data_IF_317230210080
#
_entry.id   IF_317230210080
#
_cell.length_a   1.000
_cell.length_b   1.000
_cell.length_c   1.000
_cell.angle_alpha   90.00
_cell.angle_beta   90.00
_cell.angle_gamma   90.00
#
_symmetry.space_group_name_H-M   'P 1'
#
loop_
_entity.id
_entity.type
_entity.pdbx_description
1 polymer ?
#
# COMPACT_ATOMS: atom_id res chain seq x y z
N UNK A 1 -29.47 -16.29 22.97
CA UNK A 1 -28.04 -17.00 22.36
C UNK A 1 -28.44 -16.98 21.06
N UNK A 2 -27.90 -16.08 19.89
CA UNK A 2 -27.89 -16.30 18.73
C UNK A 2 -25.98 -16.24 18.02
N UNK A 3 -26.26 -17.03 17.62
CA UNK A 3 -24.73 -17.25 17.32
C UNK A 3 -24.07 -17.27 15.86
N UNK A 4 -23.52 -15.82 16.25
CA UNK A 4 -22.82 -15.09 15.35
C UNK A 4 -20.54 -15.59 15.46
N UNK A 5 -20.79 -16.91 14.15
CA UNK A 5 -20.16 -16.78 13.68
C UNK A 5 -19.53 -15.75 12.29
N UNK A 6 -18.79 -14.86 12.93
CA UNK A 6 -18.80 -14.05 11.68
C UNK A 6 -17.10 -13.63 11.37
N UNK A 7 -16.07 -14.40 11.91
CA UNK A 7 -14.77 -14.46 11.55
C UNK A 7 -14.38 -15.35 10.11
N UNK A 8 -13.72 -15.01 9.46
CA UNK A 8 -12.96 -15.99 8.22
C UNK A 8 -12.81 -17.46 8.89
N UNK A 9 -13.32 -18.36 8.11
CA UNK A 9 -12.98 -19.60 8.45
C UNK A 9 -11.48 -19.93 7.65
N UNK A 10 -10.80 -20.85 8.31
CA UNK A 10 -9.69 -21.76 7.28
C UNK A 10 -9.67 -22.21 5.76
N UNK A 11 -11.13 -22.72 5.71
CA UNK A 11 -11.85 -22.76 4.42
C UNK A 11 -11.98 -21.27 3.31
N UNK A 12 -12.08 -20.39 3.86
CA UNK A 12 -12.58 -18.99 3.57
C UNK A 12 -10.80 -18.63 3.43
N UNK A 13 -10.07 -18.62 3.76
CA UNK A 13 -8.64 -18.10 3.99
C UNK A 13 -7.95 -19.01 2.51
N UNK A 14 -8.38 -20.57 2.48
CA UNK A 14 -7.78 -21.23 1.25
C UNK A 14 -8.22 -20.29 -0.11
N UNK A 15 -10.22 -20.35 0.06
CA UNK A 15 -10.33 -19.61 -1.19
C UNK A 15 -9.80 -18.15 -1.54
N UNK A 16 -9.69 -17.56 -0.43
CA UNK A 16 -8.65 -16.09 -0.90
C UNK A 16 -7.68 -16.01 -1.11
N UNK A 17 -6.98 -17.69 -0.89
CA UNK A 17 -5.58 -17.53 -1.20
C UNK A 17 -5.55 -17.93 -2.59
N UNK A 18 -6.63 -19.04 -3.14
CA UNK A 18 -6.78 -19.86 -4.31
C UNK A 18 -6.86 -18.40 -5.56
N UNK A 19 -7.92 -17.55 -5.17
CA UNK A 19 -8.29 -16.20 -5.88
C UNK A 19 -7.06 -15.49 -5.74
N UNK A 20 -6.60 -14.83 -4.99
CA UNK A 20 -5.36 -14.07 -4.79
C UNK A 20 -4.17 -14.71 -5.94
N UNK A 21 -4.08 -15.98 -5.96
CA UNK A 21 -3.25 -16.42 -6.79
C UNK A 21 -3.30 -16.33 -8.42
N UNK A 22 -4.73 -16.53 -8.27
CA UNK A 22 -5.57 -16.32 -9.51
C UNK A 22 -5.42 -14.68 -9.86
N UNK A 23 -4.82 -14.16 -9.04
CA UNK A 23 -4.61 -13.12 -9.38
C UNK A 23 -5.97 -11.56 -9.15
N UNK A 24 -7.17 -12.39 -8.14
CA UNK A 24 -7.82 -11.57 -7.71
C UNK A 24 -8.08 -11.05 -6.35
N UNK A 25 -8.40 -9.87 -6.11
CA UNK A 25 -8.64 -9.46 -5.28
C UNK A 25 -9.93 -8.97 -4.78
N UNK A 26 -10.75 -9.91 -4.05
CA UNK A 26 -11.65 -10.45 -3.59
C UNK A 26 -12.17 -9.25 -2.47
N UNK A 27 -13.49 -8.44 -2.50
CA UNK A 27 -13.62 -7.69 -1.50
C UNK A 27 -14.24 -8.89 -0.44
N UNK A 28 -13.56 -8.34 0.91
CA UNK A 28 -13.56 -9.02 2.29
C UNK A 28 -14.62 -7.11 3.17
N UNK A 29 -15.10 -7.86 4.01
CA UNK A 29 -15.76 -6.59 5.11
C UNK A 29 -15.57 -6.56 6.56
N UNK A 30 -14.98 -5.34 7.21
CA UNK A 30 -14.36 -5.34 8.59
C UNK A 30 -15.28 -5.88 9.78
N UNK A 31 -15.32 -6.68 10.85
CA UNK A 31 -16.60 -6.74 11.54
C UNK A 31 -16.04 -5.57 12.75
N UNK A 32 -16.75 -5.60 14.06
CA UNK A 32 -17.04 -4.80 14.79
C UNK A 32 -15.46 -4.98 15.87
N UNK A 33 -14.96 -5.97 15.80
CA UNK A 33 -13.69 -6.37 16.21
C UNK A 33 -12.73 -6.18 15.10
N UNK A 34 -13.03 -5.32 14.40
CA UNK A 34 -11.68 -4.44 13.62
C UNK A 34 -10.80 -3.41 14.69
N UNK A 35 -10.04 -3.31 14.87
CA UNK A 35 -9.06 -2.10 15.43
C UNK A 35 -9.01 -1.06 14.73
N UNK A 36 -9.77 -0.05 14.87
CA UNK A 36 -9.57 1.10 13.96
C UNK A 36 -10.76 1.45 12.93
N UNK A 37 -10.70 0.44 12.43
CA UNK A 37 -11.84 0.48 11.49
C UNK A 37 -13.42 0.56 11.41
N UNK A 38 -14.57 0.70 11.00
CA UNK A 38 -15.65 0.72 11.22
C UNK A 38 -16.53 -0.62 10.60
N UNK A 39 -17.41 -1.02 11.71
CA UNK A 39 -17.70 -2.27 11.05
C UNK A 39 -18.45 -2.23 9.79
N UNK A 40 -18.89 -2.93 8.74
CA UNK A 40 -19.48 -2.97 7.72
C UNK A 40 -18.51 -2.00 6.60
N UNK A 41 -17.32 -1.45 6.16
CA UNK A 41 -16.80 -0.94 5.70
C UNK A 41 -16.12 -2.35 4.36
N UNK A 42 -16.25 -2.05 3.97
CA UNK A 42 -15.21 -3.25 2.70
C UNK A 42 -13.83 -3.20 2.22
N UNK A 43 -12.88 -3.73 2.01
CA UNK A 43 -11.58 -4.07 1.71
C UNK A 43 -11.40 -4.65 0.63
N UNK A 44 -10.22 -4.76 0.15
CA UNK A 44 -9.46 -5.73 -1.40
C UNK A 44 -8.48 -6.25 -0.37
N UNK A 45 -8.79 -7.68 -0.51
CA UNK A 45 -7.00 -8.57 0.34
C UNK A 45 -6.20 -8.38 -0.79
N UNK A 46 -5.29 -7.94 -0.76
CA UNK A 46 -3.62 -7.89 -1.34
C UNK A 46 -2.74 -9.24 -1.08
N UNK A 47 -2.62 -9.34 0.18
CA UNK A 47 -1.44 -10.60 0.25
C UNK A 47 -2.62 -11.21 1.55
N UNK A 48 -2.31 -12.75 1.64
CA UNK A 48 -2.13 -13.00 2.77
C UNK A 48 -0.62 -13.69 3.69
N UNK A 49 -0.55 -13.74 4.60
CA UNK A 49 1.02 -13.51 5.09
C UNK A 49 0.77 -15.15 7.02
N UNK A 50 1.59 -15.78 6.44
CA UNK A 50 1.92 -17.08 7.34
C UNK A 50 2.61 -17.45 7.65
N UNK A 51 3.46 -17.80 8.45
CA UNK A 51 3.44 -17.23 9.94
C UNK A 51 4.98 -16.28 10.30
N UNK A 52 4.80 -16.07 11.60
CA UNK A 52 5.00 -16.57 13.19
C UNK A 52 4.42 -15.15 14.15
N UNK A 53 4.07 -14.03 13.65
CA UNK A 53 3.40 -13.83 14.69
C UNK A 53 1.75 -13.86 14.58
N UNK A 54 0.91 -14.42 13.56
CA UNK A 54 -0.60 -14.82 13.92
C UNK A 54 -0.74 -14.87 12.44
N UNK A 55 -2.23 -15.61 12.03
CA UNK A 55 -2.60 -14.99 10.73
C UNK A 55 -3.34 -13.63 10.50
N UNK A 56 -2.23 -13.32 9.78
CA UNK A 56 -2.86 -12.12 9.09
C UNK A 56 -2.51 -12.10 7.51
N UNK A 57 -4.17 -11.32 6.97
CA UNK A 57 -4.47 -10.50 5.98
C UNK A 57 -3.69 -9.04 5.68
N UNK A 58 -3.40 -8.95 4.64
CA UNK A 58 -3.01 -7.67 4.15
C UNK A 58 -4.28 -7.32 3.35
N UNK A 59 -5.13 -5.97 3.44
CA UNK A 59 -6.36 -5.16 2.88
C UNK A 59 -5.70 -4.12 2.76
N UNK A 60 -6.37 -3.18 1.50
CA UNK A 60 -6.67 -2.03 1.03
C UNK A 60 -8.48 -1.55 1.50
N UNK A 61 -8.83 -0.70 2.41
CA UNK A 61 -9.64 -0.51 2.74
C UNK A 61 -10.17 0.61 1.82
N UNK A 62 -11.47 0.47 1.79
CA UNK A 62 -12.24 1.34 0.53
C UNK A 62 -12.19 2.19 1.33
N UNK A 63 -11.38 3.58 0.77
CA UNK A 63 -11.26 5.43 1.09
C UNK A 63 -10.06 5.58 1.73
N UNK A 64 -8.84 4.44 2.11
CA UNK A 64 -7.57 4.59 2.12
C UNK A 64 -6.97 3.83 1.07
N UNK A 65 -5.58 4.56 0.76
CA UNK A 65 -4.33 3.67 0.09
C UNK A 65 -3.77 2.77 0.35
N UNK A 66 -3.59 2.99 2.06
CA UNK A 66 -2.41 2.26 2.66
C UNK A 66 -3.22 0.80 2.84
N UNK A 67 -2.02 -0.19 3.15
CA UNK A 67 -2.30 -1.32 3.36
C UNK A 67 -2.05 -1.81 4.48
N UNK A 68 -3.04 -2.47 4.95
CA UNK A 68 -3.09 -2.55 6.30
C UNK A 68 -3.21 -4.24 7.09
N UNK A 69 -2.50 -4.57 7.65
CA UNK A 69 -2.51 -6.05 7.98
C UNK A 69 -3.72 -6.26 9.18
N UNK A 70 -4.88 -7.07 9.30
CA UNK A 70 -5.83 -7.74 9.91
C UNK A 70 -5.64 -8.89 9.78
N UNK A 71 -6.52 -9.42 11.48
CA UNK A 71 -6.68 -11.17 11.70
C UNK A 71 -7.80 -11.85 11.02
N UNK A 72 -8.05 -12.83 10.46
CA UNK A 72 -9.03 -13.35 10.16
C UNK A 72 -10.09 -13.41 11.00
N UNK A 73 -10.50 -13.38 12.31
CA UNK A 73 -11.39 -12.78 13.50
C UNK A 73 -11.33 -11.37 12.86
N UNK A 74 -11.18 -10.28 12.54
CA UNK A 74 -11.55 -9.45 12.34
C UNK A 74 -11.97 -8.92 10.87
N UNK A 75 -12.17 -9.34 10.08
CA UNK A 75 -12.60 -9.81 8.74
C UNK A 75 -13.84 -10.86 8.56
N UNK A 76 -14.66 -10.26 7.60
CA UNK A 76 -15.72 -11.54 6.96
C UNK A 76 -15.88 -11.35 5.51
N UNK A 77 -15.99 -12.60 4.75
CA UNK A 77 -16.47 -12.40 3.53
C UNK A 77 -18.06 -12.41 3.09
N UNK A 78 -18.74 -12.25 4.55
CA UNK A 78 -20.20 -11.95 4.28
C UNK A 78 -20.66 -10.48 4.62
N UNK A 79 -21.23 -9.58 3.78
CA UNK A 79 -21.36 -8.30 4.18
C UNK A 79 -22.51 -8.00 5.46
N UNK A 80 -21.40 -7.25 6.90
CA UNK A 80 -22.36 -7.80 7.48
C UNK A 80 -23.79 -6.77 7.81
N UNK A 81 -25.00 -7.49 7.52
CA UNK A 81 -25.97 -6.73 7.68
C UNK A 81 -26.41 -6.05 8.91
N UNK A 82 -26.93 -4.88 7.78
CA UNK A 82 -26.62 -3.49 8.64
C UNK A 82 -28.00 -3.73 9.71
N UNK A 83 -27.37 -2.99 10.95
CA UNK A 83 -27.80 -3.05 12.52
C UNK A 83 -29.65 -2.46 11.40
N UNK A 84 -30.67 -2.92 11.88
CA UNK A 84 -32.19 -2.46 11.29
C UNK A 84 -31.51 -0.74 12.25
N UNK A 85 -32.30 -0.23 11.49
CA UNK A 85 -32.36 1.55 12.01
C UNK A 85 -33.39 1.42 11.91
N UNK A 86 -34.08 1.59 13.13
CA UNK A 86 -35.46 2.22 13.65
C UNK A 86 -35.86 3.13 12.63
N UNK A 87 -37.24 2.56 11.99
CA UNK A 87 -37.52 3.22 11.34
C UNK A 87 -37.72 4.94 11.02
N UNK A 88 -37.24 5.69 10.41
CA UNK A 88 -37.52 6.55 10.29
C UNK A 88 -39.23 7.15 9.80
N UNK A 89 -39.25 7.92 10.28
CA UNK A 89 -41.36 7.66 10.23
C UNK A 89 -41.15 8.32 8.22
N UNK A 90 -42.31 7.62 8.07
CA UNK A 90 -42.89 7.42 6.15
C UNK A 90 -43.24 9.22 5.86
N UNK A 91 -42.81 9.10 4.75
CA UNK A 91 -43.65 10.64 4.13
C UNK A 91 -45.03 10.44 3.76
N UNK A 92 -45.70 11.22 4.47
CA UNK A 92 -47.26 11.46 4.22
C UNK A 92 -47.27 11.70 2.43
N UNK A 93 -48.70 10.49 1.92
CA UNK A 93 -48.44 10.68 0.57
C UNK A 93 -49.72 11.90 -0.25
N UNK A 94 -49.61 11.39 -1.08
CA UNK A 94 -49.92 12.66 -2.01
C UNK A 94 -51.69 12.59 -2.08
N UNK A 95 -51.88 14.16 -2.70
CA UNK A 95 -53.43 14.53 -2.47
C UNK A 95 -53.67 15.36 -3.89
N UNK A 96 -54.13 15.38 -4.61
CA UNK A 96 -54.47 15.44 -6.31
C UNK A 96 -54.67 17.14 -6.03
N UNK A 97 -54.43 17.96 -7.17
CA UNK A 97 -54.72 19.40 -7.87
C UNK A 97 -55.89 19.69 -8.24
N UNK A 98 -55.39 21.48 -8.35
CA UNK A 98 -55.82 21.40 -9.89
C UNK A 98 -55.21 22.37 -10.01
N UNK A 99 -54.87 23.14 -11.58
CA UNK A 99 -55.05 24.47 -12.07
C UNK A 99 -54.03 25.52 -11.96
N UNK A 100 -53.32 25.99 -13.27
CA UNK A 100 -53.71 25.79 -14.79
C UNK A 100 -52.73 26.45 -15.38
N UNK A 101 -52.47 25.64 -16.80
CA UNK A 101 -52.35 26.11 -18.19
C UNK A 101 -51.37 27.31 -18.20
N UNK A 102 -49.81 27.11 -19.02
CA UNK A 102 -49.80 27.10 -20.47
C UNK A 102 -48.97 27.26 -21.30
N UNK A 103 -48.86 26.09 -21.98
CA UNK A 103 -48.54 26.49 -23.43
C UNK A 103 -47.43 27.76 -23.85
N UNK A 104 -46.27 26.81 -24.66
CA UNK A 104 -46.00 26.15 -25.50
C UNK A 104 -44.39 26.59 -25.99
N UNK A 105 -44.10 25.33 -26.60
CA UNK A 105 -42.83 25.03 -27.93
C UNK A 105 -43.27 25.41 -28.85
N UNK A 106 -42.20 26.53 -29.91
CA UNK A 106 -41.16 25.35 -30.24
C UNK A 106 -40.01 26.54 -30.99
N UNK A 107 -38.93 25.88 -31.57
CA UNK A 107 -37.48 26.10 -31.98
C UNK A 107 -37.95 27.03 -33.00
N UNK A 108 -37.02 28.23 -33.78
CA UNK A 108 -35.71 28.07 -33.93
C UNK A 108 -34.29 28.69 -34.37
N UNK A 109 -33.08 28.14 -34.61
CA UNK A 109 -32.31 28.98 -35.35
C UNK A 109 -32.23 30.76 -35.86
N UNK A 110 -30.76 31.55 -35.44
CA UNK A 110 -30.25 31.98 -36.36
C UNK A 110 -28.59 32.75 -35.93
N UNK A 111 -27.76 32.22 -36.96
CA UNK A 111 -26.42 33.04 -37.13
C UNK A 111 -26.32 34.18 -36.87
N UNK A 112 -25.43 35.06 -36.82
CA UNK A 112 -24.48 36.46 -37.22
C UNK A 112 -23.32 36.13 -36.54
N UNK A 113 -22.13 36.02 -37.12
CA UNK A 113 -20.82 36.28 -38.11
C UNK A 113 -20.64 38.01 -37.72
N UNK A 114 -19.19 37.98 -37.20
CA UNK A 114 -18.27 39.14 -37.88
C UNK A 114 -18.19 40.23 -37.61
N UNK A 115 -16.91 41.28 -36.94
CA UNK A 115 -15.41 40.97 -38.18
C UNK A 115 -14.28 40.76 -36.42
N UNK A 116 -13.55 40.11 -37.15
CA UNK A 116 -11.98 40.85 -37.12
C UNK A 116 -11.48 41.75 -38.43
N UNK A 117 -10.33 42.69 -37.91
CA UNK A 117 -9.19 42.57 -38.36
C UNK A 117 -8.11 43.19 -37.63
N UNK A 118 -6.72 43.41 -38.34
CA UNK A 118 -5.48 42.00 -38.41
C UNK A 118 -3.88 43.14 -38.30
N UNK A 119 -2.74 42.53 -38.26
CA UNK A 119 -1.89 41.66 -37.64
C UNK A 119 -0.70 42.38 -37.51
N UNK A 120 0.61 41.80 -36.71
CA UNK A 120 2.28 42.05 -37.42
C UNK A 120 2.63 41.00 -36.40
N UNK A 121 4.15 40.31 -37.20
CA UNK A 121 4.15 38.84 -37.34
C UNK A 121 5.18 38.15 -36.78
N UNK A 122 5.67 36.66 -37.11
CA UNK A 122 6.26 36.14 -36.60
C UNK A 122 7.77 36.40 -36.63
N UNK A 123 8.59 35.60 -35.81
CA UNK A 123 9.63 34.51 -36.79
C UNK A 123 9.48 32.99 -36.42
N UNK A 124 9.31 32.67 -37.29
CA UNK A 124 9.56 30.91 -37.21
C UNK A 124 10.60 30.30 -36.43
N UNK A 125 10.64 29.29 -35.30
CA UNK A 125 11.67 28.61 -34.90
C UNK A 125 11.54 27.48 -35.86
N UNK A 126 12.84 26.93 -35.68
CA UNK A 126 12.73 25.70 -36.73
C UNK A 126 12.38 24.45 -35.61
N UNK A 127 11.87 23.51 -36.22
CA UNK A 127 11.66 21.64 -36.12
C UNK A 127 13.21 21.43 -35.13
N UNK A 128 12.89 21.32 -33.82
CA UNK A 128 14.37 21.20 -32.95
C UNK A 128 14.80 19.77 -33.63
N UNK A 129 15.69 19.49 -33.95
CA UNK A 129 16.24 18.11 -33.83
C UNK A 129 15.78 16.97 -33.42
N UNK A 130 15.09 15.77 -34.02
CA UNK A 130 14.40 14.22 -33.03
C UNK A 130 15.57 14.40 -32.16
N UNK A 131 15.53 13.90 -30.96
CA UNK A 131 16.45 13.39 -30.00
C UNK A 131 16.45 11.86 -30.42
N UNK A 132 17.98 11.56 -30.42
CA UNK A 132 17.97 9.90 -30.55
C UNK A 132 16.96 9.16 -29.49
N UNK A 133 16.52 8.32 -29.48
CA UNK A 133 15.73 7.63 -28.76
C UNK A 133 16.74 7.25 -27.60
N UNK A 134 16.70 7.84 -26.55
CA UNK A 134 17.73 7.46 -25.41
C UNK A 134 17.03 6.36 -24.90
N UNK A 135 18.36 5.26 -24.80
CA UNK A 135 18.28 4.22 -23.76
C UNK A 135 17.32 3.96 -22.74
N UNK A 136 16.80 3.14 -23.07
CA UNK A 136 16.06 2.91 -20.90
C UNK A 136 16.90 3.28 -20.07
N UNK A 137 17.31 3.66 -19.68
CA UNK A 137 18.19 4.17 -18.13
C UNK A 137 17.37 3.24 -16.85
N UNK A 138 18.29 2.52 -16.57
CA UNK A 138 17.52 2.12 -15.01
C UNK A 138 18.76 2.23 -14.07
N UNK A 139 18.27 3.12 -12.74
CA UNK A 139 19.31 3.48 -11.82
C UNK A 139 18.74 2.80 -10.67
N UNK A 140 18.97 1.58 -9.98
CA UNK A 140 18.89 1.07 -8.63
C UNK A 140 20.07 1.72 -7.82
N UNK A 141 19.36 2.53 -6.46
CA UNK A 141 19.92 2.86 -5.28
C UNK A 141 19.90 1.92 -4.08
N UNK A 142 20.96 1.13 -3.25
CA UNK A 142 21.20 0.44 -2.51
C UNK A 142 21.14 1.55 -1.33
N UNK A 143 20.63 1.57 -0.24
CA UNK A 143 20.77 2.14 1.00
C UNK A 143 20.77 0.96 2.02
N UNK A 144 22.15 1.44 2.66
CA UNK A 144 22.53 0.78 3.91
C UNK A 144 22.20 1.50 5.09
N UNK A 145 21.59 0.96 5.97
CA UNK A 145 21.18 1.68 7.16
C UNK A 145 22.75 1.16 8.36
N UNK A 146 23.04 2.09 9.42
CA UNK A 146 24.15 1.49 10.55
C UNK A 146 23.46 0.33 11.36
N UNK A 147 22.32 -0.02 10.81
CA UNK A 147 21.93 -1.28 11.80
C UNK A 147 22.05 -2.37 10.85
N UNK A 148 22.33 -2.25 9.50
CA UNK A 148 22.21 -3.60 8.44
C UNK A 148 21.44 -3.84 7.57
N UNK A 149 20.43 -2.69 7.75
CA UNK A 149 19.05 -3.32 7.08
C UNK A 149 19.19 -2.36 5.75
N UNK A 150 19.08 -3.11 4.89
CA UNK A 150 19.22 -2.87 3.06
C UNK A 150 17.89 -2.60 2.54
N UNK A 151 18.22 -1.58 1.74
CA UNK A 151 16.31 -0.98 1.14
C UNK A 151 17.18 -0.85 0.05
N UNK A 152 16.03 -0.67 -1.19
CA UNK A 152 16.72 -0.69 -2.50
C UNK A 152 15.41 0.30 -3.23
N UNK A 153 16.28 1.05 -4.08
CA UNK A 153 15.14 2.36 -4.75
C UNK A 153 15.76 1.61 -6.28
N UNK A 154 13.95 1.19 -7.10
CA UNK A 154 14.57 1.15 -8.75
C UNK A 154 13.50 2.71 -9.30
N UNK A 155 14.62 3.12 -10.42
CA UNK A 155 14.27 3.88 -11.23
C UNK A 155 14.46 3.38 -12.87
N UNK A 156 13.26 3.79 -13.54
CA UNK A 156 13.46 3.17 -15.07
C UNK A 156 12.72 4.38 -15.60
N UNK A 157 13.96 5.30 -16.21
CA UNK A 157 13.88 6.66 -17.10
C UNK A 157 13.53 7.42 -15.88
N UNK A 158 12.67 8.40 -16.04
CA UNK A 158 11.70 9.20 -14.90
C UNK A 158 10.84 8.72 -14.33
N UNK A 159 10.98 7.35 -14.24
CA UNK A 159 9.54 7.02 -13.72
C UNK A 159 10.25 6.16 -12.20
N UNK A 160 9.99 6.67 -11.26
CA UNK A 160 10.54 5.50 -9.94
C UNK A 160 9.08 4.08 -9.98
N UNK A 161 10.33 2.89 -9.84
CA UNK A 161 9.15 2.21 -10.04
C UNK A 161 8.88 1.37 -8.84
N UNK A 162 10.31 1.47 -7.48
CA UNK A 162 10.01 0.60 -6.24
C UNK A 162 10.81 1.64 -5.41
N UNK A 163 10.62 1.77 -3.99
CA UNK A 163 10.83 2.51 -3.69
C UNK A 163 11.27 1.92 -2.03
N UNK A 164 12.12 2.30 -1.45
CA UNK A 164 12.22 1.60 -0.03
C UNK A 164 12.13 0.62 0.07
N UNK A 165 12.41 -0.55 -0.69
CA UNK A 165 11.61 -2.13 -0.97
C UNK A 165 12.92 -2.56 0.24
N UNK A 166 12.71 -3.60 1.67
CA UNK A 166 13.43 -4.53 1.98
C UNK A 166 14.09 -5.24 1.40
N UNK A 167 15.19 -5.25 1.49
CA UNK A 167 16.33 -6.31 0.81
C UNK A 167 17.16 -7.35 1.91
N UNK A 168 17.26 -8.50 1.92
CA UNK A 168 17.90 -9.19 2.27
C UNK A 168 19.96 -8.66 2.33
N UNK A 169 20.79 -8.49 3.25
CA UNK A 169 22.28 -8.41 3.05
C UNK A 169 22.77 -9.43 2.80
N UNK A 170 22.11 -10.68 2.57
CA UNK A 170 22.62 -12.06 2.02
C UNK A 170 22.12 -11.69 0.13
N UNK A 171 21.14 -10.92 -0.08
CA UNK A 171 21.04 -10.96 -1.44
C UNK A 171 21.58 -10.12 -1.96
N UNK A 172 21.96 -8.76 -1.16
CA UNK A 172 22.62 -7.89 -1.77
C UNK A 172 23.89 -8.17 -1.94
N UNK A 173 24.62 -9.09 -1.56
CA UNK A 173 26.16 -9.54 -1.49
C UNK A 173 26.01 -10.26 -2.42
N UNK A 174 25.31 -11.46 -3.37
CA UNK A 174 24.87 -12.50 -4.23
C UNK A 174 24.71 -11.44 -5.49
N UNK A 175 23.94 -10.29 -5.65
CA UNK A 175 23.66 -9.41 -6.41
C UNK A 175 25.04 -8.37 -6.40
N UNK A 176 25.77 -8.27 -5.59
CA UNK A 176 27.07 -7.45 -6.30
C UNK A 176 28.34 -8.51 -6.68
N UNK A 177 28.31 -9.75 -6.13
CA UNK A 177 29.53 -10.55 -6.92
C UNK A 177 28.70 -10.39 -8.29
N UNK A 178 28.02 -10.33 -8.73
CA UNK A 178 27.38 -11.11 -10.44
C UNK A 178 27.52 -9.34 -11.21
N UNK A 179 28.00 -8.66 -10.30
CA UNK A 179 28.17 -6.88 -11.26
C UNK A 179 29.54 -7.05 -11.25
N UNK A 180 29.88 -6.00 -10.81
CA UNK A 180 31.96 -5.42 -11.09
C UNK A 180 31.98 -6.17 -9.81
N UNK A 181 33.77 -6.58 -9.69
CA UNK A 181 34.37 -6.48 -8.60
C UNK A 181 34.81 -5.22 -7.71
N UNK A 182 34.66 -4.35 -8.20
CA UNK A 182 34.98 -2.86 -7.25
C UNK A 182 33.57 -3.19 -6.64
N UNK A 183 32.77 -3.25 -6.90
CA UNK A 183 30.94 -2.97 -6.37
C UNK A 183 30.74 -4.09 -5.32
N UNK A 184 31.47 -5.27 -5.72
CA UNK A 184 31.20 -6.24 -5.06
C UNK A 184 32.32 -6.20 -3.29
N UNK A 185 33.20 -5.71 -3.68
CA UNK A 185 34.44 -5.33 -2.67
C UNK A 185 33.91 -3.79 -1.54
N UNK A 186 33.20 -2.68 -2.64
CA UNK A 186 32.29 -2.29 -1.63
C UNK A 186 30.98 -2.30 -0.69
N UNK A 187 30.51 -3.40 -1.49
CA UNK A 187 29.25 -3.85 -0.22
C UNK A 187 29.70 -4.74 0.37
N UNK A 188 30.63 -5.84 0.69
CA UNK A 188 31.30 -6.65 1.30
C UNK A 188 31.86 -5.56 2.33
N UNK A 189 32.47 -4.70 1.96
CA UNK A 189 33.30 -3.65 3.16
C UNK A 189 32.31 -2.97 4.13
N UNK A 190 30.89 -2.67 3.46
CA UNK A 190 29.87 -2.10 4.46
C UNK A 190 29.47 -3.11 5.55
N UNK A 191 29.12 -4.65 4.78
CA UNK A 191 28.52 -5.66 5.18
C UNK A 191 29.57 -6.07 6.53
N UNK A 192 30.90 -5.97 6.06
CA UNK A 192 31.51 -6.55 6.98
C UNK A 192 31.86 -5.09 8.24
N UNK A 193 32.20 -4.21 7.95
CA UNK A 193 31.57 -3.01 9.19
C UNK A 193 30.28 -3.32 9.91
N UNK A 194 29.46 -3.44 9.50
CA UNK A 194 27.65 -3.78 9.84
C UNK A 194 28.03 -4.75 11.30
N UNK A 195 29.15 -6.11 10.71
CA UNK A 195 29.12 -7.53 11.24
C UNK A 195 29.65 -6.93 12.59
N UNK A 196 30.94 -5.67 12.16
CA UNK A 196 31.56 -5.38 13.26
C UNK A 196 31.06 -4.84 14.29
N UNK A 197 30.23 -3.55 14.04
CA UNK A 197 29.02 -3.55 14.86
C UNK A 197 28.44 -4.10 15.50
N UNK A 198 27.55 -5.22 14.97
CA UNK A 198 26.72 -6.03 15.89
C UNK A 198 27.50 -6.81 16.77
N UNK A 199 28.98 -7.10 16.45
CA UNK A 199 29.69 -7.87 17.65
C UNK A 199 30.04 -7.15 18.44
N UNK A 200 30.57 -5.99 18.30
CA UNK A 200 31.01 -4.98 19.49
C UNK A 200 29.53 -5.13 20.19
N UNK A 201 28.03 -5.16 19.97
CA UNK A 201 27.07 -4.40 20.72
C UNK A 201 26.82 -5.70 21.19
N UNK A 202 26.98 -6.97 20.79
CA UNK A 202 26.59 -7.93 21.75
C UNK A 202 28.00 -8.42 22.54
N UNK A 203 29.02 -8.17 22.35
CA UNK A 203 30.11 -8.03 23.49
C UNK A 203 29.96 -7.09 24.42
N UNK A 204 29.38 -5.48 24.21
CA UNK A 204 28.73 -5.16 25.40
C UNK A 204 28.15 -5.22 25.93
N UNK A 205 26.58 -5.75 25.38
CA UNK A 205 25.61 -6.27 25.95
C UNK A 205 26.11 -7.51 27.47
N UNK A 206 26.66 -8.63 26.59
CA UNK A 206 27.39 -10.14 27.34
C UNK A 206 28.29 -9.38 28.20
N UNK A 207 29.07 -8.08 28.81
CA UNK A 207 29.69 -7.89 29.71
C UNK A 207 28.80 -7.07 30.71
N UNK A 208 27.67 -6.20 30.15
CA UNK A 208 26.61 -5.69 31.41
C UNK A 208 25.97 -6.32 31.60
N UNK A 209 25.32 -7.75 31.15
CA UNK A 209 24.86 -8.72 31.94
C UNK A 209 25.71 -9.85 32.65
N UNK A 210 26.87 -9.65 32.64
CA UNK A 210 28.26 -10.59 33.64
C UNK A 210 28.19 -9.39 34.80
N UNK A 211 27.97 -8.47 34.49
CA UNK A 211 28.37 -7.50 35.99
C UNK A 211 26.59 -7.29 36.80
N UNK A 212 25.95 -7.23 35.72
CA UNK A 212 24.46 -7.65 36.31
C UNK A 212 24.47 -9.03 37.16
N UNK A 213 25.02 -9.77 36.95
CA UNK A 213 24.54 -11.67 37.44
C UNK A 213 25.92 -11.36 38.31
N UNK A 214 27.10 -10.66 38.55
CA UNK A 214 27.63 -10.68 39.76
C UNK A 214 27.29 -9.77 40.96
N UNK A 215 26.48 -8.68 40.23
CA UNK A 215 26.09 -7.97 41.32
C UNK A 215 24.80 -8.75 42.23
N UNK A 216 24.09 -9.67 41.16
CA UNK A 216 22.80 -10.38 42.07
C UNK A 216 23.59 -11.56 42.94
N UNK A 217 24.47 -12.36 42.28
CA UNK A 217 25.27 -13.10 42.78
C UNK A 217 25.86 -12.53 44.46
N UNK A 218 26.37 -11.29 44.72
CA UNK A 218 26.92 -10.66 45.94
C UNK A 218 25.39 -10.11 46.73
N UNK A 219 24.53 -10.22 45.95
CA UNK A 219 23.08 -10.01 46.76
C UNK A 219 22.64 -11.11 47.43
N UNK A 220 23.37 -12.34 47.10
CA UNK A 220 22.58 -13.63 47.48
C UNK A 220 23.10 -14.45 48.28
N UNK A 221 24.53 -13.86 48.91
CA UNK A 221 25.49 -14.18 49.62
C UNK A 221 25.28 -14.04 50.94
#
# INVERSE_FOLDING_TARGET
MAKAKQSLSPEDLDHLRAELDAGRQPPVWFTASAVGMEAGKSAKVLALTDPPEGDFIQVRPTGARDELSFSPAELTLEKPAPRKKEPAPPPPPPVATPAAETSVEPTPVEHIYTPEPPPKPKPAAKPAPKKPARGVEVTVTLNSTADGEWTVDVQSGSKRTLRAAPISAALVAQAARSLLPEVHEAVEGVLAAAREKHLARVEQLRSELEAAQRALDELSE
#
